data_IF_398762437955
#
_entry.id   IF_398762437955
#
_cell.length_a   1.000
_cell.length_b   1.000
_cell.length_c   1.000
_cell.angle_alpha   90.00
_cell.angle_beta   90.00
_cell.angle_gamma   90.00
#
_symmetry.space_group_name_H-M   'P 1'
#
loop_
_entity.id
_entity.type
_entity.pdbx_description
1 polymer ?
#
# COMPACT_ATOMS: atom_id res chain seq x y z
N UNK A 1 -2.77 -26.49 -7.71
CA UNK A 1 -3.07 -25.97 -9.06
C UNK A 1 -4.40 -24.44 -8.37
N UNK A 2 -3.56 -23.49 -9.23
CA UNK A 2 -3.92 -22.55 -8.46
C UNK A 2 -4.73 -22.09 -10.17
N UNK A 3 -5.80 -21.47 -10.20
CA UNK A 3 -5.99 -20.40 -9.27
C UNK A 3 -6.96 -19.69 -9.95
N UNK A 4 -7.83 -19.78 -9.41
CA UNK A 4 -8.91 -18.34 -9.42
C UNK A 4 -8.59 -17.35 -9.24
N UNK A 5 -8.76 -15.53 -9.77
CA UNK A 5 -8.59 -14.38 -9.46
C UNK A 5 -8.99 -14.34 -7.88
N UNK A 6 -9.77 -14.96 -7.50
CA UNK A 6 -10.00 -14.81 -5.91
C UNK A 6 -9.42 -15.99 -5.21
N UNK A 7 -8.17 -16.61 -5.18
CA UNK A 7 -6.94 -17.39 -4.82
C UNK A 7 -6.36 -16.41 -4.41
N UNK A 8 -5.93 -15.73 -5.08
CA UNK A 8 -4.97 -14.76 -5.16
C UNK A 8 -4.86 -13.14 -4.67
N UNK A 9 -3.45 -13.45 -3.41
CA UNK A 9 -4.13 -12.40 -2.08
C UNK A 9 -5.56 -11.92 -1.84
N UNK A 10 -6.10 -13.19 -1.68
CA UNK A 10 -7.30 -13.24 -1.01
C UNK A 10 -7.26 -13.25 0.86
N UNK A 11 -6.95 -12.65 1.48
CA UNK A 11 -6.38 -12.52 2.76
C UNK A 11 -8.16 -12.71 3.15
N UNK A 12 -8.36 -11.97 4.58
CA UNK A 12 -9.59 -11.92 5.19
C UNK A 12 -11.02 -11.92 4.59
N UNK A 13 -11.47 -12.03 4.24
CA UNK A 13 -13.10 -11.07 3.57
C UNK A 13 -12.45 -10.86 2.57
N UNK A 14 -11.75 -11.24 1.70
CA UNK A 14 -11.65 -10.58 0.21
C UNK A 14 -10.23 -9.47 -0.06
N UNK A 15 -9.61 -9.20 0.87
CA UNK A 15 -8.91 -8.43 1.10
C UNK A 15 -7.62 -8.46 0.92
N UNK A 16 -7.38 -7.23 -0.47
CA UNK A 16 -6.10 -7.78 -1.29
C UNK A 16 -4.92 -6.44 -0.60
N UNK A 17 -5.50 -5.45 -0.09
CA UNK A 17 -4.13 -3.90 0.02
C UNK A 17 -5.17 -3.24 0.63
N UNK A 18 -4.72 -1.80 1.53
CA UNK A 18 -4.84 -0.83 1.87
C UNK A 18 -4.51 -0.01 0.97
N UNK A 19 -4.88 1.61 0.23
CA UNK A 19 -4.16 2.53 -0.49
C UNK A 19 -4.87 3.88 0.27
N UNK A 20 -3.78 4.47 0.35
CA UNK A 20 -3.91 6.21 0.99
C UNK A 20 -3.28 6.96 0.23
N UNK A 21 -4.49 8.18 -0.05
CA UNK A 21 -3.81 9.43 -0.25
C UNK A 21 -3.91 10.65 0.53
N UNK A 22 -2.85 10.63 0.93
CA UNK A 22 -2.86 11.98 1.99
C UNK A 22 -3.09 13.09 1.49
N UNK A 23 -3.00 13.65 0.57
CA UNK A 23 -4.24 14.88 0.16
C UNK A 23 -5.20 15.38 -0.22
N UNK A 24 -5.96 14.45 -0.09
CA UNK A 24 -7.43 14.26 0.10
C UNK A 24 -7.67 13.44 1.44
N UNK A 25 -7.44 13.00 2.25
CA UNK A 25 -7.89 12.55 3.63
C UNK A 25 -8.16 11.05 3.27
N UNK A 26 -7.74 9.91 2.39
CA UNK A 26 -8.12 8.98 1.80
C UNK A 26 -7.57 7.72 2.67
N UNK A 27 -8.00 6.70 3.02
CA UNK A 27 -7.17 5.36 3.74
C UNK A 27 -8.04 4.29 3.65
N UNK A 28 -8.37 3.57 2.54
CA UNK A 28 -9.27 2.76 2.49
C UNK A 28 -8.90 0.96 1.88
N UNK A 29 -9.31 -0.04 2.78
CA UNK A 29 -9.25 -1.61 2.21
C UNK A 29 -9.50 -1.62 0.78
N UNK A 30 -8.84 -1.90 0.17
CA UNK A 30 -8.75 -2.70 -1.02
C UNK A 30 -9.44 -4.01 -0.97
N UNK A 31 -10.30 -4.34 -1.70
CA UNK A 31 -11.01 -5.70 -1.71
C UNK A 31 -10.86 -6.50 -3.35
N UNK A 32 -10.95 -7.78 -3.34
CA UNK A 32 -11.60 -8.47 -4.64
C UNK A 32 -12.87 -8.22 -5.32
N UNK A 33 -12.96 -7.80 -6.31
CA UNK A 33 -14.30 -7.67 -7.76
C UNK A 33 -14.61 -6.51 -7.43
N UNK A 34 -15.23 -5.61 -7.74
CA UNK A 34 -16.26 -4.62 -8.00
C UNK A 34 -17.86 -4.85 -7.69
N UNK A 35 -18.01 -5.54 -6.94
CA UNK A 35 -19.50 -5.94 -6.02
C UNK A 35 -19.84 -4.82 -5.39
N UNK A 36 -21.22 -4.85 -5.32
CA UNK A 36 -21.75 -3.82 -4.87
C UNK A 36 -21.30 -3.69 -3.09
N UNK A 37 -21.71 -5.05 -2.75
CA UNK A 37 -21.56 -5.36 -1.15
C UNK A 37 -20.16 -5.04 -0.67
N UNK A 38 -18.96 -4.75 -1.42
CA UNK A 38 -17.33 -4.51 -2.01
C UNK A 38 -17.40 -2.94 -1.18
N UNK A 39 -17.88 -2.71 -2.67
CA UNK A 39 -17.96 -1.17 -3.17
C UNK A 39 -18.32 -0.21 -1.48
N UNK A 40 -19.88 -0.91 -0.75
CA UNK A 40 -20.30 0.00 -0.24
C UNK A 40 -18.87 0.15 1.79
N UNK A 41 -18.07 -0.83 1.37
CA UNK A 41 -17.07 -0.97 2.62
C UNK A 41 -15.89 -0.75 2.21
N UNK A 42 -15.48 -0.40 1.02
CA UNK A 42 -14.02 0.12 0.79
C UNK A 42 -13.79 0.40 -0.88
N UNK A 43 -12.49 0.63 -1.20
CA UNK A 43 -12.33 0.14 -2.60
C UNK A 43 -12.13 -1.19 -3.31
N UNK A 44 -12.45 -1.30 -4.47
CA UNK A 44 -12.40 -2.56 -5.27
C UNK A 44 -10.97 -2.68 -6.25
N UNK A 45 -10.36 -4.07 -6.83
CA UNK A 45 -10.25 -3.69 -7.50
C UNK A 45 -10.27 -4.44 -8.66
N UNK A 46 -10.46 -4.06 -9.74
CA UNK A 46 -11.09 -4.51 -11.08
C UNK A 46 -10.75 -5.77 -11.39
N UNK A 47 -11.39 -6.98 -11.78
CA UNK A 47 -11.30 -8.42 -12.41
C UNK A 47 -10.60 -8.00 -13.67
N UNK A 48 -9.45 -8.52 -14.36
CA UNK A 48 -9.23 -8.54 -15.43
C UNK A 48 -7.68 -7.84 -15.80
N UNK A 49 -7.67 -6.23 -14.88
CA UNK A 49 -6.28 -5.81 -14.61
C UNK A 49 -5.59 -6.34 -13.66
N UNK A 50 -4.14 -5.92 -13.84
CA UNK A 50 -2.87 -6.57 -13.22
C UNK A 50 -3.27 -6.31 -11.58
N UNK A 51 -2.90 -7.24 -10.72
CA UNK A 51 -2.79 -6.98 -9.48
C UNK A 51 -2.10 -5.47 -9.15
N UNK A 52 -2.38 -4.69 -7.88
CA UNK A 52 -1.40 -3.86 -7.62
C UNK A 52 -0.36 -4.09 -7.18
N UNK A 53 0.79 -3.88 -7.18
CA UNK A 53 1.93 -3.74 -6.91
C UNK A 53 2.91 -5.49 -7.57
N UNK A 54 2.57 -5.21 -8.68
CA UNK A 54 3.01 -6.13 -9.60
C UNK A 54 4.03 -5.28 -10.33
N UNK A 55 5.39 -5.81 -10.12
CA UNK A 55 6.55 -5.19 -10.76
C UNK A 55 7.14 -6.11 -12.04
N UNK A 56 6.53 -6.59 -13.09
CA UNK A 56 7.40 -7.26 -13.67
C UNK A 56 7.90 -6.62 -14.83
N UNK A 57 8.70 -6.58 -15.33
CA UNK A 57 9.23 -6.18 -16.52
C UNK A 57 8.89 -5.71 -17.63
N UNK A 58 7.63 -6.58 -18.13
CA UNK A 58 6.79 -6.41 -18.97
C UNK A 58 5.97 -5.45 -18.79
N UNK A 59 5.50 -4.43 -17.46
CA UNK A 59 4.65 -3.73 -16.87
C UNK A 59 3.90 -3.94 -16.41
N UNK A 60 2.81 -3.66 -16.01
CA UNK A 60 1.76 -3.60 -15.35
C UNK A 60 0.27 -2.34 -15.07
N UNK A 61 -0.59 -2.76 -15.19
CA UNK A 61 -2.07 -1.69 -15.38
C UNK A 61 -2.97 -2.08 -14.22
N UNK A 62 -2.86 -1.99 -12.92
CA UNK A 62 -3.80 -2.55 -11.94
C UNK A 62 -4.92 -1.02 -11.89
N UNK A 63 -6.56 -1.16 -11.72
CA UNK A 63 -7.60 -0.10 -11.31
C UNK A 63 -8.22 -0.59 -10.10
N UNK A 64 -8.21 0.15 -9.89
CA UNK A 64 -8.80 0.33 -8.48
C UNK A 64 -10.32 1.11 -8.51
N UNK A 65 -11.68 0.65 -8.49
CA UNK A 65 -12.46 1.48 -8.23
C UNK A 65 -13.38 1.25 -6.65
N UNK A 66 -14.04 2.88 -6.47
CA UNK A 66 -14.37 3.23 -5.34
C UNK A 66 -15.40 4.21 -5.74
N UNK A 67 -16.85 4.00 -4.70
CA UNK A 67 -17.33 5.02 -5.14
C UNK A 67 -17.64 6.80 -4.77
N UNK A 68 -18.18 7.35 -5.29
CA UNK A 68 -18.36 9.08 -4.81
C UNK A 68 -19.62 9.46 -4.72
N UNK A 69 -20.04 10.19 -3.35
CA UNK A 69 -21.17 10.47 -2.99
C UNK A 69 -22.14 9.44 -2.37
N UNK A 70 -21.12 8.69 -1.06
CA UNK A 70 -21.45 7.32 -0.59
C UNK A 70 -22.40 8.20 0.44
N UNK A 71 -23.57 7.93 1.03
CA UNK A 71 -24.24 8.51 1.80
C UNK A 71 -23.79 8.34 3.69
N UNK A 72 -22.97 7.54 3.53
CA UNK A 72 -22.70 7.30 5.17
C UNK A 72 -21.08 7.08 5.33
N UNK A 73 -20.44 7.19 4.43
CA UNK A 73 -19.12 7.18 3.79
C UNK A 73 -18.34 7.68 2.97
N UNK A 74 -17.18 8.77 3.60
CA UNK A 74 -16.26 8.99 1.98
C UNK A 74 -15.29 7.61 1.82
N UNK A 75 -15.30 7.87 0.44
CA UNK A 75 -14.62 6.87 -0.56
C UNK A 75 -13.41 8.02 -1.51
N UNK A 76 -13.83 8.11 -2.82
CA UNK A 76 -13.50 8.29 -3.64
C UNK A 76 -14.03 10.03 -3.78
N UNK A 77 -14.48 10.27 -3.30
CA UNK A 77 -15.54 11.34 -3.34
C UNK A 77 -14.47 12.70 -3.72
N UNK A 78 -13.33 13.01 -3.22
CA UNK A 78 -12.17 14.18 -3.32
C UNK A 78 -11.11 13.63 -4.23
N UNK A 79 -11.47 12.63 -5.05
CA UNK A 79 -9.90 12.03 -6.66
C UNK A 79 -9.97 13.15 -7.45
N UNK A 80 -10.85 13.94 -7.85
CA UNK A 80 -10.97 15.13 -8.67
C UNK A 80 -10.22 16.39 -8.06
N UNK A 81 -9.71 16.51 -6.69
CA UNK A 81 -9.02 17.53 -6.52
C UNK A 81 -7.39 16.68 -6.79
N UNK A 82 -6.81 16.17 -7.01
CA UNK A 82 -5.72 15.10 -7.06
C UNK A 82 -5.28 15.94 -8.60
N UNK A 83 -4.09 15.99 -8.65
CA UNK A 83 -3.44 17.08 -9.63
C UNK A 83 -2.60 16.30 -10.08
N UNK A 84 -1.77 16.25 -11.32
CA UNK A 84 -0.38 15.39 -11.65
C UNK A 84 0.70 15.80 -10.91
N UNK A 85 1.29 15.01 -10.42
CA UNK A 85 2.55 14.94 -9.57
C UNK A 85 2.36 14.60 -8.20
N UNK A 86 0.82 14.66 -7.94
CA UNK A 86 1.04 14.09 -6.29
C UNK A 86 0.89 13.10 -5.76
N UNK A 87 0.99 12.19 -4.91
CA UNK A 87 1.24 10.97 -4.97
C UNK A 87 0.44 10.14 -3.97
N UNK A 88 -0.01 8.69 -4.36
CA UNK A 88 -0.91 8.15 -3.74
C UNK A 88 -0.15 6.78 -3.11
N UNK A 89 -0.24 6.24 -2.33
CA UNK A 89 0.66 4.69 -2.31
C UNK A 89 -0.04 3.16 -1.99
N UNK A 90 0.29 2.46 -2.26
CA UNK A 90 -0.59 1.17 -1.92
C UNK A 90 0.22 0.21 -0.85
N UNK A 91 -0.80 -0.03 -0.22
CA UNK A 91 0.37 -1.11 0.96
C UNK A 91 -0.20 -2.58 0.90
N UNK A 92 0.58 -3.38 0.48
CA UNK A 92 0.18 -4.83 0.57
C UNK A 92 0.87 -5.80 1.62
N UNK A 93 0.31 -6.13 3.03
CA UNK A 93 1.37 -6.52 4.10
C UNK A 93 2.57 -5.61 4.50
N UNK A 94 3.78 -6.02 4.23
CA UNK A 94 4.71 -4.74 4.69
C UNK A 94 5.72 -4.28 3.66
N UNK A 95 4.93 -4.31 2.46
CA UNK A 95 5.31 -3.27 1.14
C UNK A 95 4.54 -2.31 0.94
N UNK A 96 5.21 -1.59 0.76
CA UNK A 96 3.99 -0.36 0.46
C UNK A 96 4.99 0.54 -0.90
N UNK A 97 4.19 0.93 -1.71
CA UNK A 97 4.36 1.13 -3.23
C UNK A 97 3.88 2.54 -3.47
N UNK A 98 4.74 3.47 -3.80
CA UNK A 98 4.05 4.90 -4.16
C UNK A 98 3.88 4.94 -5.63
N UNK A 99 2.89 5.57 -5.93
CA UNK A 99 2.69 6.02 -7.16
C UNK A 99 2.45 7.74 -7.52
N UNK A 100 3.16 8.52 -8.37
CA UNK A 100 2.56 9.33 -8.96
C UNK A 100 1.78 9.86 -9.56
N UNK A 101 0.75 10.63 -9.93
CA UNK A 101 -0.09 11.06 -10.45
C UNK A 101 0.44 11.73 -11.95
N UNK A 102 0.25 10.88 -13.10
CA UNK A 102 0.64 11.20 -14.36
C UNK A 102 -0.43 11.30 -15.33
N UNK A 103 -1.50 11.17 -15.00
CA UNK A 103 -2.43 11.34 -16.03
C UNK A 103 -3.95 11.32 -15.99
N UNK A 104 -5.15 11.95 -15.71
CA UNK A 104 -6.45 11.98 -15.33
C UNK A 104 -7.21 12.73 -16.94
N UNK A 105 -8.34 11.49 -16.89
CA UNK A 105 -9.21 11.77 -17.83
C UNK A 105 -10.38 11.51 -17.43
N UNK A 106 -11.62 11.61 -18.01
CA UNK A 106 -13.17 11.90 -17.72
C UNK A 106 -13.28 11.10 -19.09
N UNK A 107 -14.08 9.65 -18.74
CA UNK A 107 -14.42 8.81 -20.11
C UNK A 107 -16.13 8.54 -19.57
N UNK A 108 -16.57 7.58 -20.72
CA UNK A 108 -17.82 7.56 -20.73
C UNK A 108 -17.89 5.77 -19.61
N UNK A 109 -19.13 5.78 -18.91
CA UNK A 109 -18.95 4.63 -18.27
C UNK A 109 -18.66 3.32 -19.62
N UNK A 110 -17.80 2.33 -18.92
CA UNK A 110 -17.56 1.23 -19.86
C UNK A 110 -16.32 1.10 -20.54
N UNK A 111 -15.75 2.52 -20.96
CA UNK A 111 -14.96 2.93 -21.77
C UNK A 111 -13.58 2.17 -20.75
N UNK A 112 -12.87 0.95 -21.59
CA UNK A 112 -11.52 0.49 -21.15
C UNK A 112 -10.14 0.94 -21.73
N UNK A 113 -10.48 1.81 -23.29
CA UNK A 113 -9.21 1.69 -23.69
C UNK A 113 -8.08 2.13 -23.04
N UNK A 114 -7.93 3.20 -21.64
CA UNK A 114 -7.41 3.56 -21.02
C UNK A 114 -6.75 2.50 -19.97
N UNK A 115 -7.16 1.18 -20.01
CA UNK A 115 -6.09 0.62 -18.83
C UNK A 115 -5.60 -0.45 -19.59
N UNK A 116 -4.95 -0.37 -21.10
CA UNK A 116 -4.01 -1.18 -21.60
C UNK A 116 -2.62 -1.03 -20.44
N UNK A 117 -2.14 -2.67 -20.24
CA UNK A 117 -0.72 -2.37 -19.83
C UNK A 117 0.04 -1.79 -21.15
N UNK A 118 1.09 -0.81 -20.66
CA UNK A 118 2.38 -0.31 -21.47
C UNK A 118 3.71 -0.84 -20.64
N UNK A 119 4.52 -1.38 -21.55
CA UNK A 119 5.55 -1.81 -21.64
C UNK A 119 6.72 -1.11 -20.30
N UNK A 120 7.39 -1.58 -19.62
CA UNK A 120 8.23 -1.04 -18.29
C UNK A 120 7.41 0.24 -17.83
N UNK A 121 6.27 -0.24 -17.83
CA UNK A 121 5.02 0.75 -16.52
C UNK A 121 4.50 0.37 -15.65
N UNK A 122 4.70 0.31 -14.23
CA UNK A 122 3.53 -0.23 -13.49
C UNK A 122 2.97 0.70 -13.05
N UNK A 123 1.52 0.75 -13.75
CA UNK A 123 0.30 2.02 -13.69
C UNK A 123 -0.70 1.04 -12.34
N UNK A 124 -1.49 2.56 -11.57
CA UNK A 124 -2.70 2.12 -10.89
C UNK A 124 -3.09 3.51 -11.52
N UNK A 125 -5.02 2.84 -11.76
CA UNK A 125 -5.65 3.47 -12.02
C UNK A 125 -6.97 3.71 -10.78
N UNK A 126 -6.88 4.97 -10.88
CA UNK A 126 -8.08 5.03 -9.46
C UNK A 126 -9.56 5.30 -10.60
N UNK A 127 -10.98 4.95 -10.14
CA UNK A 127 -11.77 5.17 -10.93
C UNK A 127 -12.98 5.36 -9.71
N UNK A 128 -13.92 6.55 -10.15
CA UNK A 128 -15.12 6.59 -9.43
C UNK A 128 -16.26 7.73 -10.19
N UNK A 129 -17.09 7.33 -10.09
CA UNK A 129 -18.31 8.31 -10.69
C UNK A 129 -17.84 9.54 -10.76
N UNK A 130 -18.49 10.54 -11.62
CA UNK A 130 -18.49 11.31 -12.05
C UNK A 130 -19.30 12.16 -13.32
N UNK A 131 -19.78 13.72 -12.82
CA UNK A 131 -19.56 14.22 -12.30
C UNK A 131 -20.31 13.57 -10.33
N UNK A 132 -19.89 14.04 -9.26
CA UNK A 132 -20.37 14.14 -8.14
C UNK A 132 -21.74 13.61 -8.47
N UNK A 133 -22.91 13.04 -8.09
CA UNK A 133 -24.20 13.03 -7.51
C UNK A 133 -24.73 12.72 -9.27
N UNK A 134 -23.97 12.95 -10.58
CA UNK A 134 -24.35 12.76 -11.79
C UNK A 134 -24.30 11.57 -12.60
N UNK A 135 -22.91 11.24 -11.79
CA UNK A 135 -22.83 9.76 -12.45
C UNK A 135 -22.36 9.30 -13.94
N UNK A 136 -22.58 10.32 -15.27
CA UNK A 136 -22.77 10.31 -16.31
C UNK A 136 -21.29 9.55 -17.04
N UNK A 137 -20.29 10.03 -16.27
CA UNK A 137 -19.04 9.45 -16.73
C UNK A 137 -18.26 8.81 -15.67
N UNK A 138 -17.09 8.42 -15.77
CA UNK A 138 -16.03 7.83 -14.77
C UNK A 138 -14.86 9.18 -15.11
N UNK A 139 -14.28 9.44 -13.69
CA UNK A 139 -13.31 9.76 -13.44
C UNK A 139 -11.97 8.82 -13.14
N UNK A 140 -10.77 9.20 -14.04
CA UNK A 140 -9.73 8.02 -14.19
C UNK A 140 -8.53 9.02 -13.73
N UNK A 141 -8.26 8.31 -13.02
CA UNK A 141 -6.56 9.19 -12.20
C UNK A 141 -5.85 7.92 -11.79
N UNK A 142 -4.70 8.13 -13.04
CA UNK A 142 -3.85 7.34 -13.13
C UNK A 142 -2.96 7.84 -12.60
N UNK A 143 -1.43 6.62 -11.60
CA UNK A 143 -0.35 6.85 -10.95
C UNK A 143 0.37 5.72 -12.20
N UNK A 144 1.96 6.45 -12.07
CA UNK A 144 2.99 5.82 -12.25
C UNK A 144 3.49 5.08 -10.85
N UNK A 145 4.10 4.32 -10.93
CA UNK A 145 5.14 3.66 -9.77
C UNK A 145 6.18 5.09 -9.58
N UNK A 146 6.85 5.65 -8.59
CA UNK A 146 8.16 5.80 -8.71
C UNK A 146 9.04 5.09 -8.14
N UNK A 147 9.92 5.15 -9.29
CA UNK A 147 11.42 4.32 -9.03
C UNK A 147 12.25 4.69 -7.75
N UNK A 148 12.68 3.65 -6.87
CA UNK A 148 13.34 4.05 -6.26
C UNK A 148 12.89 4.91 -4.25
N UNK A 149 11.78 4.98 -4.22
CA UNK A 149 11.12 4.63 -2.70
C UNK A 149 11.53 3.64 -1.97
N UNK A 150 12.38 2.59 -2.45
CA UNK A 150 12.36 1.80 -1.19
C UNK A 150 12.40 2.48 0.06
N UNK A 151 11.21 2.40 0.97
CA UNK A 151 10.98 2.98 2.77
C UNK A 151 11.95 1.81 2.78
N UNK A 152 13.22 1.79 2.84
CA UNK A 152 13.20 1.04 4.25
C UNK A 152 13.58 1.30 5.04
N UNK A 153 11.98 0.69 6.13
CA UNK A 153 11.98 1.22 7.30
C UNK A 153 13.49 1.23 8.06
N UNK A 154 14.12 2.05 7.92
CA UNK A 154 15.33 2.72 9.20
C UNK A 154 14.09 2.29 10.53
N UNK A 155 15.48 1.08 10.96
CA UNK A 155 14.84 0.31 12.02
C UNK A 155 15.52 1.76 12.87
N UNK A 156 15.11 2.67 13.29
CA UNK A 156 15.17 3.67 14.56
C UNK A 156 15.37 2.31 15.65
N UNK A 157 16.37 2.46 15.74
CA UNK A 157 17.18 1.97 16.96
C UNK A 157 17.15 2.81 17.92
N UNK A 158 15.59 3.05 18.62
CA UNK A 158 15.22 4.31 19.49
C UNK A 158 16.49 3.83 20.95
N UNK A 159 16.71 5.23 20.91
CA UNK A 159 17.92 5.54 22.06
C UNK A 159 17.82 4.97 23.29
N UNK A 160 16.47 3.74 24.04
CA UNK A 160 16.09 2.94 24.91
C UNK A 160 16.78 1.77 24.35
N UNK A 161 16.88 1.08 23.16
CA UNK A 161 17.63 -0.11 22.66
C UNK A 161 18.98 -0.09 22.49
N UNK A 162 19.54 1.12 22.24
CA UNK A 162 21.05 1.77 22.46
C UNK A 162 21.05 1.49 23.68
N UNK A 163 20.49 1.86 25.22
CA UNK A 163 20.71 1.90 26.16
C UNK A 163 20.62 0.58 27.13
N UNK A 164 19.72 -0.21 26.40
CA UNK A 164 19.26 -1.85 26.72
C UNK A 164 20.68 -2.80 26.67
N UNK A 165 21.01 -2.46 25.63
CA UNK A 165 22.70 -3.23 24.95
C UNK A 165 23.84 -2.46 25.33
N UNK A 166 23.73 -1.60 26.19
CA UNK A 166 24.86 -1.02 26.60
C UNK A 166 25.10 -1.48 28.02
N UNK A 167 23.80 -1.52 28.85
CA UNK A 167 23.26 -1.96 30.39
C UNK A 167 24.00 -3.61 30.06
N UNK A 168 23.08 -4.04 29.41
CA UNK A 168 23.20 -5.71 29.74
C UNK A 168 24.70 -6.06 29.31
N UNK A 169 25.64 -5.61 28.49
CA UNK A 169 27.09 -5.40 27.96
C UNK A 169 27.95 -5.46 29.04
N UNK A 170 27.59 -4.22 29.65
CA UNK A 170 28.32 -3.65 31.04
C UNK A 170 28.04 -4.77 32.69
N UNK A 171 26.59 -5.01 32.48
CA UNK A 171 26.52 -6.47 33.74
C UNK A 171 27.36 -7.64 33.13
N UNK A 172 27.45 -7.96 32.02
CA UNK A 172 28.48 -8.99 31.66
C UNK A 172 29.66 -8.85 32.10
N UNK A 173 30.09 -7.88 31.55
CA UNK A 173 31.91 -7.49 32.04
C UNK A 173 31.57 -7.78 33.94
N UNK A 174 30.78 -7.36 34.10
CA UNK A 174 31.03 -7.00 35.92
C UNK A 174 31.08 -8.44 36.19
N UNK A 175 30.16 -9.07 35.48
CA UNK A 175 29.90 -10.95 35.89
C UNK A 175 31.57 -11.63 35.81
N UNK A 176 31.75 -11.07 34.89
CA UNK A 176 33.41 -12.01 34.25
C UNK A 176 34.20 -11.41 35.28
N UNK A 177 34.40 -10.15 35.39
CA UNK A 177 35.46 -9.34 36.51
C UNK A 177 35.42 -10.12 37.82
N UNK A 178 34.17 -10.27 38.30
CA UNK A 178 33.69 -10.64 39.62
C UNK A 178 34.25 -12.18 39.56
N UNK A 179 33.72 -12.71 38.79
CA UNK A 179 33.94 -14.45 38.56
C UNK A 179 35.28 -14.90 38.27
N UNK A 180 36.07 -14.21 37.73
CA UNK A 180 37.67 -14.79 37.73
C UNK A 180 38.25 -14.06 38.98
N UNK A 181 38.22 -12.83 39.70
CA UNK A 181 38.67 -12.41 40.98
C UNK A 181 38.46 -13.45 41.92
N UNK A 182 36.85 -13.95 41.95
CA UNK A 182 36.63 -15.30 42.97
C UNK A 182 37.15 -16.55 42.72
N UNK A 183 37.30 -16.99 41.44
CA UNK A 183 38.08 -18.02 40.99
C UNK A 183 39.45 -18.15 41.41
N UNK A 184 40.63 -16.87 41.45
CA UNK A 184 41.47 -16.88 41.75
C UNK A 184 41.72 -16.97 43.43
N UNK A 185 41.03 -16.17 44.18
CA UNK A 185 40.85 -16.52 45.33
C UNK A 185 40.80 -17.89 45.91
N UNK A 186 40.11 -18.60 45.25
CA UNK A 186 39.53 -19.77 45.61
C UNK A 186 41.00 -21.21 45.57
N UNK A 187 41.64 -20.50 44.19
CA UNK A 187 42.87 -21.29 43.95
C UNK A 187 44.21 -21.32 44.93
N UNK A 188 44.09 -20.05 45.89
CA UNK A 188 45.21 -19.77 46.91
C UNK A 188 44.79 -20.21 48.19
N UNK A 189 43.93 -20.88 48.64
CA UNK A 189 43.55 -21.65 49.97
C UNK A 189 43.99 -22.80 49.72
#
# INVERSE_FOLDING_TARGET
>A
ILNTYDDILNFDNSLICYISIPSIDVNLPVYHETKENVLSIGAAHMKGTSFPINSGEMGSHSVISAHSGYPSQKFFDDIDELKKGDKFTIKLLDISTTYKVVDINIVKPGDMSKFKVKEGKDLVTLVTCYPFSINTHRLLVTGEKVKNEYNKKSTVINGVDVLFIGCVGALLVGYVAIFTVVRRKSKRV
#
